data_IF_447778297529
#
_entry.id   IF_447778297529
#
_cell.length_a   1.000
_cell.length_b   1.000
_cell.length_c   1.000
_cell.angle_alpha   90.00
_cell.angle_beta   90.00
_cell.angle_gamma   90.00
#
_symmetry.space_group_name_H-M   'P 1'
#
loop_
_entity.id
_entity.type
_entity.pdbx_description
1 polymer ?
#
# COMPACT_ATOMS: atom_id res chain seq x y z
N UNK A 1 -23.20 23.95 -39.68
CA UNK A 1 -23.21 24.06 -38.23
C UNK A 1 -22.58 22.36 -37.39
N UNK A 2 -22.10 23.50 -36.93
CA UNK A 2 -20.86 21.90 -36.10
C UNK A 2 -21.60 21.97 -34.43
N UNK A 3 -21.85 20.59 -34.17
CA UNK A 3 -22.66 20.29 -32.85
C UNK A 3 -21.22 20.53 -32.23
N UNK A 4 -21.15 21.41 -31.04
CA UNK A 4 -19.64 21.40 -29.95
C UNK A 4 -20.28 20.70 -29.17
N UNK A 5 -19.33 19.51 -28.84
CA UNK A 5 -19.53 18.53 -27.53
C UNK A 5 -19.00 18.76 -26.37
N UNK A 6 -20.14 19.35 -25.56
CA UNK A 6 -19.69 19.72 -24.02
C UNK A 6 -18.31 18.63 -23.33
N UNK A 7 -17.21 19.25 -23.24
CA UNK A 7 -15.83 19.02 -22.26
C UNK A 7 -16.42 18.36 -21.22
N UNK A 8 -16.76 16.83 -20.74
CA UNK A 8 -16.83 16.10 -19.46
C UNK A 8 -15.40 16.63 -18.69
N UNK A 9 -15.34 17.55 -18.14
CA UNK A 9 -14.54 17.60 -16.50
C UNK A 9 -14.76 16.37 -15.47
N UNK A 10 -14.02 15.64 -15.69
CA UNK A 10 -13.66 14.33 -14.63
C UNK A 10 -13.41 14.81 -13.31
N UNK A 11 -13.75 14.36 -12.93
CA UNK A 11 -13.69 14.49 -10.90
C UNK A 11 -12.83 13.66 -10.78
N UNK A 12 -11.71 14.45 -10.72
CA UNK A 12 -10.28 13.79 -10.25
C UNK A 12 -10.03 15.06 -9.17
N UNK A 13 -11.06 14.84 -7.80
CA UNK A 13 -10.69 15.94 -6.95
C UNK A 13 -11.62 15.52 -5.50
N UNK A 14 -11.57 14.71 -5.28
CA UNK A 14 -12.48 13.66 -3.86
C UNK A 14 -11.63 12.86 -3.10
N UNK A 15 -10.32 12.52 -3.22
CA UNK A 15 -9.69 11.48 -2.48
C UNK A 15 -8.56 12.03 -1.35
N UNK A 16 -7.99 13.13 -1.37
CA UNK A 16 -7.26 14.23 -0.36
C UNK A 16 -7.40 14.90 0.33
N UNK A 17 -9.21 14.96 0.68
CA UNK A 17 -9.59 16.25 1.66
C UNK A 17 -10.48 15.67 3.07
N UNK A 18 -10.31 14.05 3.48
CA UNK A 18 -10.83 13.87 4.33
C UNK A 18 -9.54 13.75 5.95
N UNK A 19 -8.62 14.17 5.34
CA UNK A 19 -7.34 13.69 6.49
C UNK A 19 -7.24 15.29 7.68
N UNK A 20 -7.75 16.01 7.91
CA UNK A 20 -8.14 17.05 9.01
C UNK A 20 -9.10 17.68 9.69
N UNK A 21 -9.69 16.40 10.12
CA UNK A 21 -10.89 16.39 11.53
C UNK A 21 -10.65 15.12 12.47
N UNK A 22 -9.66 15.18 12.62
CA UNK A 22 -8.96 14.23 14.02
C UNK A 22 -8.62 15.15 14.75
N UNK A 23 -9.09 15.12 16.27
CA UNK A 23 -9.07 16.00 17.37
C UNK A 23 -7.56 15.60 17.81
N UNK A 24 -6.69 16.34 18.32
CA UNK A 24 -5.48 16.64 18.90
C UNK A 24 -5.40 15.44 20.03
N UNK A 25 -5.85 15.16 20.45
CA UNK A 25 -6.10 14.21 21.68
C UNK A 25 -5.68 12.77 21.25
N UNK A 26 -6.29 12.27 19.61
CA UNK A 26 -5.78 11.14 18.88
C UNK A 26 -4.83 11.07 18.69
N UNK A 27 -4.22 12.64 17.78
CA UNK A 27 -3.30 12.81 17.17
C UNK A 27 -1.88 13.02 17.85
N UNK A 28 -1.84 12.74 19.46
CA UNK A 28 -1.02 12.51 20.48
C UNK A 28 -0.88 11.31 20.85
N UNK A 29 -1.81 10.32 21.16
CA UNK A 29 -1.75 8.74 21.15
C UNK A 29 -0.96 7.93 20.25
N UNK A 30 -1.42 8.79 18.24
CA UNK A 30 -0.88 8.15 17.56
C UNK A 30 0.87 8.31 17.28
N UNK A 31 1.35 9.40 17.55
CA UNK A 31 2.38 9.82 17.51
C UNK A 31 3.75 8.95 18.52
N UNK A 32 2.95 8.86 19.65
CA UNK A 32 3.93 7.93 20.94
C UNK A 32 3.67 6.61 20.84
N UNK A 33 2.67 6.09 20.03
CA UNK A 33 3.08 4.57 19.66
C UNK A 33 3.45 4.01 18.60
N UNK A 34 3.56 4.97 17.73
CA UNK A 34 4.39 5.14 16.18
C UNK A 34 6.14 4.69 16.90
N UNK A 35 6.31 5.12 17.48
CA UNK A 35 7.89 5.89 17.48
C UNK A 35 8.47 4.54 18.48
N UNK A 36 7.69 3.43 18.63
CA UNK A 36 7.80 2.23 19.17
C UNK A 36 8.34 1.08 17.90
N UNK A 37 7.72 1.50 17.10
CA UNK A 37 7.42 -0.03 16.06
C UNK A 37 8.53 -0.07 15.47
N UNK A 38 9.48 -1.06 15.66
CA UNK A 38 11.06 -1.38 14.49
C UNK A 38 10.68 -1.36 13.25
N UNK A 39 11.89 -1.43 12.25
CA UNK A 39 11.52 -1.44 11.40
C UNK A 39 10.68 -3.29 10.97
N UNK A 40 10.24 -3.49 9.95
CA UNK A 40 9.42 -4.50 9.53
C UNK A 40 9.96 -5.27 7.77
N UNK A 41 10.14 -6.59 8.04
CA UNK A 41 9.91 -7.45 6.76
C UNK A 41 8.48 -7.69 6.50
N UNK A 42 7.68 -7.51 6.13
CA UNK A 42 6.66 -7.64 5.50
C UNK A 42 6.75 -9.12 4.49
N UNK A 43 5.11 -9.87 4.67
CA UNK A 43 5.13 -11.06 4.07
C UNK A 43 3.64 -10.85 3.48
N UNK A 44 3.33 -10.73 1.86
CA UNK A 44 1.59 -10.78 2.11
C UNK A 44 1.37 -12.52 1.19
N UNK A 45 0.50 -13.03 1.68
CA UNK A 45 -0.11 -13.98 0.43
C UNK A 45 -1.56 -13.57 0.20
N UNK A 46 -2.43 -13.80 -0.97
CA UNK A 46 -3.22 -13.72 -1.32
C UNK A 46 -3.61 -13.68 -3.00
N UNK A 47 -4.43 -12.92 -3.56
CA UNK A 47 -4.42 -12.69 -5.03
C UNK A 47 -4.64 -11.64 -5.42
N UNK A 48 -4.69 -11.16 -6.74
CA UNK A 48 -5.01 -10.10 -7.57
C UNK A 48 -5.77 -10.32 -8.96
N UNK A 49 -6.62 -9.43 -9.08
CA UNK A 49 -7.46 -9.36 -10.04
C UNK A 49 -9.39 -9.93 -9.29
N UNK A 50 -9.11 -9.92 -7.86
CA UNK A 50 -10.62 -10.67 -7.20
C UNK A 50 -11.47 -9.82 -6.92
N UNK A 51 -11.44 -8.19 -7.15
CA UNK A 51 -12.42 -7.32 -6.58
C UNK A 51 -13.65 -7.02 -7.64
N UNK A 52 -13.25 -7.43 -9.00
CA UNK A 52 -13.77 -6.66 -10.45
C UNK A 52 -14.06 -8.19 -10.86
N UNK A 53 -15.65 -8.27 -11.29
CA UNK A 53 -16.11 -9.19 -12.18
C UNK A 53 -15.07 -9.12 -13.52
N UNK A 54 -15.11 -10.30 -14.43
CA UNK A 54 -14.40 -10.21 -15.69
C UNK A 54 -12.82 -9.81 -15.59
N UNK A 55 -11.82 -9.80 -14.59
CA UNK A 55 -10.24 -9.58 -14.54
C UNK A 55 -10.19 -11.15 -14.43
N UNK A 56 -8.55 -11.47 -15.03
CA UNK A 56 -7.85 -12.60 -14.64
C UNK A 56 -7.49 -12.82 -13.33
N UNK A 57 -7.50 -13.77 -12.38
CA UNK A 57 -7.62 -13.62 -10.82
C UNK A 57 -6.43 -14.32 -11.36
N UNK A 58 -5.58 -14.03 -9.87
CA UNK A 58 -4.26 -15.05 -9.99
C UNK A 58 -3.55 -15.36 -8.63
N UNK A 59 -3.20 -16.03 -7.79
CA UNK A 59 -2.33 -15.93 -6.73
C UNK A 59 -1.29 -15.09 -6.78
N UNK A 60 -1.28 -14.25 -5.39
CA UNK A 60 0.10 -13.04 -5.46
C UNK A 60 0.34 -13.68 -4.10
N UNK A 61 2.03 -13.18 -4.10
CA UNK A 61 3.20 -12.98 -3.12
C UNK A 61 3.52 -12.14 -2.98
N UNK A 62 4.06 -11.39 -1.72
CA UNK A 62 4.61 -10.23 -1.58
C UNK A 62 6.17 -10.38 -0.40
N UNK A 63 6.79 -9.54 -0.70
CA UNK A 63 8.16 -9.26 0.28
C UNK A 63 7.96 -7.84 0.21
N UNK A 64 7.76 -7.03 1.24
CA UNK A 64 7.91 -5.89 1.75
C UNK A 64 9.15 -5.23 2.61
N UNK A 65 10.31 -4.53 2.67
CA UNK A 65 11.18 -3.74 3.42
C UNK A 65 10.22 -2.57 4.07
N UNK A 66 9.91 -2.46 5.46
CA UNK A 66 9.30 -1.04 5.93
C UNK A 66 10.68 -0.55 6.66
N UNK A 67 10.71 0.65 6.44
CA UNK A 67 11.88 1.84 7.47
C UNK A 67 11.15 1.56 8.57
N UNK A 68 12.83 1.57 9.69
CA UNK A 68 11.85 2.06 10.95
C UNK A 68 12.14 3.44 11.50
N UNK A 69 11.91 4.07 12.60
CA UNK A 69 11.86 4.76 13.09
C UNK A 69 12.92 6.18 12.65
N UNK A 70 13.89 5.39 12.20
CA UNK A 70 15.51 6.07 12.15
C UNK A 70 15.05 7.20 10.90
N UNK A 71 14.12 6.34 9.58
CA UNK A 71 13.90 6.99 8.52
C UNK A 71 12.53 7.99 8.55
N UNK A 72 11.77 7.92 9.84
CA UNK A 72 10.55 8.58 9.68
C UNK A 72 10.58 9.88 9.66
N UNK A 73 9.81 10.32 8.87
CA UNK A 73 9.47 12.02 8.40
C UNK A 73 7.63 12.17 8.37
N UNK A 74 7.74 12.84 9.64
CA UNK A 74 5.85 13.63 9.74
C UNK A 74 5.19 11.92 9.99
N UNK A 75 5.81 11.15 10.83
CA UNK A 75 5.13 9.76 10.56
C UNK A 75 4.66 9.03 9.69
N UNK A 76 6.03 9.55 8.28
CA UNK A 76 5.79 8.80 7.31
C UNK A 76 7.18 7.72 6.93
N UNK A 77 6.99 6.63 6.67
CA UNK A 77 8.02 5.78 6.62
C UNK A 77 8.58 4.59 5.27
N UNK A 78 9.61 5.24 4.67
CA UNK A 78 10.04 4.64 2.92
C UNK A 78 9.73 2.77 3.24
N UNK A 79 9.33 2.78 2.53
CA UNK A 79 8.96 1.18 2.20
C UNK A 79 9.45 0.57 0.53
N UNK A 80 9.99 -0.18 0.46
CA UNK A 80 10.11 -1.01 -1.18
C UNK A 80 9.95 -2.39 -1.00
N UNK A 81 9.25 -2.77 -1.81
CA UNK A 81 9.13 -4.31 -2.01
C UNK A 81 9.00 -5.07 -3.30
N UNK A 82 8.63 -6.05 -3.37
CA UNK A 82 8.12 -7.36 -4.60
C UNK A 82 6.98 -7.66 -4.15
N UNK A 83 6.14 -8.11 -5.89
CA UNK A 83 5.13 -9.00 -5.59
C UNK A 83 5.39 -9.54 -6.94
N UNK A 84 4.89 -11.07 -6.52
CA UNK A 84 5.07 -11.69 -8.17
C UNK A 84 3.67 -12.72 -7.63
N UNK A 85 2.95 -12.60 -9.36
CA UNK A 85 2.00 -13.96 -8.96
C UNK A 85 2.06 -15.15 -9.70
N UNK A 86 1.29 -15.87 -10.02
CA UNK A 86 1.23 -16.97 -10.42
C UNK A 86 0.99 -17.16 -12.09
N UNK A 87 0.79 -16.52 -12.30
CA UNK A 87 0.48 -16.10 -13.51
C UNK A 87 2.16 -15.29 -13.81
N UNK A 88 3.04 -15.18 -13.48
CA UNK A 88 4.31 -14.97 -13.63
C UNK A 88 4.35 -12.95 -13.77
N UNK A 89 3.17 -12.24 -14.07
CA UNK A 89 3.51 -10.96 -13.50
C UNK A 89 4.68 -10.53 -12.18
N UNK A 90 5.02 -9.20 -12.11
CA UNK A 90 5.67 -8.70 -11.05
C UNK A 90 5.87 -7.27 -11.27
N UNK A 91 5.84 -7.25 -9.90
CA UNK A 91 5.53 -6.03 -8.98
C UNK A 91 6.96 -5.01 -8.55
N UNK A 92 7.69 -4.51 -8.86
CA UNK A 92 8.83 -3.79 -8.06
C UNK A 92 8.71 -2.54 -7.74
N UNK A 93 8.41 -1.87 -6.27
CA UNK A 93 7.82 -0.84 -5.87
C UNK A 93 9.08 0.02 -4.93
N UNK A 94 9.10 1.40 -4.98
CA UNK A 94 9.43 2.08 -3.57
C UNK A 94 7.83 2.87 -3.26
N UNK A 95 7.83 3.19 -1.88
CA UNK A 95 6.85 3.77 -1.73
C UNK A 95 6.89 4.69 -0.17
N UNK A 96 5.91 5.12 0.42
CA UNK A 96 6.02 5.88 1.51
C UNK A 96 4.59 5.07 2.45
N UNK A 97 4.42 5.17 3.78
CA UNK A 97 3.59 4.21 4.39
C UNK A 97 3.24 5.34 6.16
N UNK A 98 1.97 5.56 6.37
CA UNK A 98 2.12 5.57 8.11
C UNK A 98 0.90 4.59 8.58
N UNK A 99 1.00 4.71 10.15
CA UNK A 99 0.45 3.99 10.75
C UNK A 99 -0.75 4.54 11.56
N UNK A 100 -1.29 4.69 11.75
CA UNK A 100 -2.93 4.98 12.71
C UNK A 100 -3.30 4.05 13.40
N UNK A 101 -2.70 4.07 15.05
CA UNK A 101 -3.07 3.32 15.90
C UNK A 101 -4.66 3.65 16.60
N UNK A 102 -4.83 2.60 16.94
CA UNK A 102 -6.90 2.46 17.84
C UNK A 102 -6.35 1.63 18.84
N UNK A 103 -5.75 2.69 19.80
CA UNK A 103 -5.29 1.56 20.96
C UNK A 103 -3.76 1.23 20.98
N UNK A 104 -3.40 -0.22 21.07
CA UNK A 104 -2.09 -0.65 21.38
C UNK A 104 -1.98 -1.84 20.45
N UNK A 105 -3.45 -2.35 19.94
CA UNK A 105 -3.27 -3.83 19.21
C UNK A 105 -3.58 -3.39 17.87
N UNK A 106 -4.77 -2.68 17.56
CA UNK A 106 -5.08 -2.23 16.41
C UNK A 106 -4.61 -1.38 15.49
N UNK A 107 -3.75 -1.66 14.16
CA UNK A 107 -3.17 -0.82 14.00
C UNK A 107 -3.53 -0.78 12.04
N UNK A 108 -4.07 0.44 11.55
CA UNK A 108 -4.57 0.82 10.49
C UNK A 108 -2.82 1.55 9.76
N UNK A 109 -2.50 0.86 8.69
CA UNK A 109 -1.90 1.20 7.67
C UNK A 109 -1.71 1.80 6.36
N UNK A 110 -1.39 3.38 5.86
CA UNK A 110 -1.72 3.32 4.29
C UNK A 110 -0.36 3.92 3.98
N UNK A 111 -0.88 3.34 2.84
CA UNK A 111 0.32 3.68 2.17
C UNK A 111 0.23 4.04 0.38
N UNK A 112 1.39 4.61 -0.25
CA UNK A 112 1.35 4.83 -1.60
C UNK A 112 2.53 4.50 -1.79
N UNK A 113 2.81 3.88 -3.46
CA UNK A 113 3.91 3.67 -3.82
C UNK A 113 3.89 4.16 -5.48
N UNK A 114 4.83 4.42 -6.15
CA UNK A 114 5.25 4.19 -7.58
C UNK A 114 6.22 3.11 -8.00
N UNK A 115 6.20 2.07 -8.98
CA UNK A 115 6.96 1.36 -9.20
C UNK A 115 6.70 0.86 -10.98
N UNK A 116 7.55 -0.50 -10.57
CA UNK A 116 7.38 -1.33 -12.66
C UNK A 116 6.78 -2.86 -12.28
N UNK A 117 5.61 -2.56 -13.19
CA UNK A 117 4.64 -3.73 -13.19
C UNK A 117 5.24 -4.45 -14.79
N UNK A 118 5.83 -6.06 -14.57
CA UNK A 118 5.72 -6.71 -15.92
C UNK A 118 4.21 -7.99 -15.77
N UNK A 119 3.66 -7.58 -17.08
CA UNK A 119 2.74 -8.56 -16.99
C UNK A 119 2.88 -9.76 -17.40
N UNK A 120 3.95 -10.25 -17.52
CA UNK A 120 3.94 -11.90 -17.66
C UNK A 120 2.86 -12.72 -18.52
N UNK A 121 2.51 -13.88 -17.94
CA UNK A 121 0.75 -14.37 -18.40
C UNK A 121 0.02 -13.96 -17.93
N UNK A 122 -0.07 -12.89 -17.05
CA UNK A 122 -1.42 -12.08 -16.59
C UNK A 122 -1.63 -10.73 -17.33
N UNK A 123 -2.52 -9.85 -16.11
CA UNK A 123 -3.47 -8.81 -16.53
C UNK A 123 -2.33 -7.74 -17.19
N UNK A 124 -2.60 -7.30 -18.82
CA UNK A 124 -1.66 -6.16 -19.40
C UNK A 124 -2.29 -4.62 -18.49
N UNK A 125 -1.50 -3.80 -17.63
CA UNK A 125 -2.07 -2.66 -16.86
C UNK A 125 -2.10 -1.64 -17.84
N UNK A 126 -1.33 -1.79 -19.12
CA UNK A 126 -1.36 -0.89 -20.07
C UNK A 126 -0.11 0.37 -19.53
N UNK A 127 0.56 0.10 -19.03
CA UNK A 127 2.12 0.35 -18.72
C UNK A 127 2.56 0.22 -17.98
N UNK A 128 4.44 0.27 -17.81
CA UNK A 128 4.96 -0.85 -16.85
C UNK A 128 5.45 0.32 -15.93
N UNK A 129 4.74 1.60 -15.82
CA UNK A 129 4.79 2.07 -14.83
C UNK A 129 3.65 2.22 -13.95
N UNK A 130 3.50 2.17 -12.93
CA UNK A 130 2.37 1.69 -11.73
C UNK A 130 2.50 2.71 -10.74
N UNK A 131 1.18 2.95 -10.04
CA UNK A 131 0.91 3.39 -8.47
C UNK A 131 0.02 2.65 -8.36
N UNK A 132 0.76 2.15 -6.65
CA UNK A 132 0.04 2.04 -5.98
C UNK A 132 -0.42 2.38 -4.46
N UNK A 133 -1.60 2.05 -4.63
CA UNK A 133 -2.41 2.91 -2.97
C UNK A 133 -3.25 1.84 -2.27
N UNK A 134 -3.18 1.85 -0.70
CA UNK A 134 -3.61 0.49 -0.35
C UNK A 134 -3.74 0.92 0.96
N UNK A 135 -4.31 0.20 2.26
CA UNK A 135 -5.10 0.18 3.22
C UNK A 135 -4.49 -1.04 3.94
N UNK A 136 -4.33 -1.24 4.93
CA UNK A 136 -3.87 -2.75 5.44
C UNK A 136 -4.02 -2.43 7.37
N UNK A 137 -5.43 -3.67 7.45
CA UNK A 137 -6.23 -3.56 9.18
C UNK A 137 -5.07 -5.24 9.13
N UNK A 138 -4.53 -4.27 10.72
CA UNK A 138 -3.37 -5.45 11.54
C UNK A 138 -3.69 -5.43 12.93
N UNK A 139 -3.33 -6.39 13.01
CA UNK A 139 -3.74 -6.77 14.95
C UNK A 139 -2.05 -6.59 15.42
N UNK A 140 -1.76 -6.14 15.81
CA UNK A 140 -0.26 -6.03 16.76
C UNK A 140 -0.22 -7.10 18.11
N UNK A 141 0.87 -7.34 17.77
CA UNK A 141 1.04 -8.53 18.78
C UNK A 141 2.38 -7.75 20.18
N UNK A 142 2.52 -8.12 20.96
CA UNK A 142 2.89 -7.68 22.35
C UNK A 142 4.78 -7.97 21.98
N UNK A 143 4.77 -8.67 20.79
CA UNK A 143 6.20 -8.87 20.19
C UNK A 143 6.89 -7.59 19.36
N UNK A 144 5.46 -6.70 18.91
CA UNK A 144 5.43 -5.95 17.84
C UNK A 144 4.92 -6.74 16.23
N UNK A 145 5.42 -8.22 16.16
CA UNK A 145 4.81 -8.75 14.96
C UNK A 145 3.30 -8.15 14.32
N UNK A 146 2.46 -8.10 13.29
CA UNK A 146 1.82 -8.08 13.24
C UNK A 146 0.84 -9.04 12.31
N UNK A 147 -0.69 -9.19 12.20
CA UNK A 147 -1.02 -9.98 11.57
C UNK A 147 -2.26 -9.09 10.74
N UNK A 148 -2.37 -8.36 9.81
CA UNK A 148 -3.42 -8.52 8.92
C UNK A 148 -4.08 -8.37 7.69
N UNK A 149 -5.28 -8.01 7.00
CA UNK A 149 -5.34 -8.12 5.86
C UNK A 149 -5.11 -6.88 5.16
N UNK A 150 -4.63 -6.74 4.14
CA UNK A 150 -4.10 -5.84 3.01
C UNK A 150 -4.70 -5.50 2.02
N UNK A 151 -5.59 -4.51 0.99
CA UNK A 151 -5.85 -4.05 -0.04
C UNK A 151 -5.15 -3.33 -0.45
N UNK A 152 -4.87 -3.87 -2.21
CA UNK A 152 -3.90 -2.11 -2.61
C UNK A 152 -4.93 -2.37 -3.66
N UNK A 153 -4.45 -0.85 -4.76
CA UNK A 153 -4.84 -0.80 -5.79
C UNK A 153 -3.93 -0.20 -6.60
N UNK A 154 -3.45 -1.06 -7.78
CA UNK A 154 -2.51 -0.54 -8.89
C UNK A 154 -3.21 0.15 -10.20
N UNK A 155 -2.72 0.99 -10.62
CA UNK A 155 -3.04 1.68 -11.76
C UNK A 155 -1.76 2.75 -12.22
N UNK A 156 -1.96 2.76 -13.56
CA UNK A 156 -1.04 3.61 -14.07
C UNK A 156 -1.61 5.29 -14.59
N UNK A 157 -2.23 5.75 -13.43
CA UNK A 157 -3.12 6.75 -13.69
C UNK A 157 -3.58 7.85 -14.98
N UNK A 158 -3.56 6.62 -15.90
CA UNK A 158 -3.98 7.42 -17.14
C UNK A 158 -2.66 8.04 -18.13
N UNK A 159 -1.27 7.49 -17.23
CA UNK A 159 -0.20 7.89 -18.20
C UNK A 159 0.52 7.14 -19.54
N UNK A 160 -0.39 5.56 -19.55
CA UNK A 160 -0.38 4.69 -20.85
C UNK A 160 -1.81 5.38 -21.70
N UNK A 161 -1.85 4.30 -22.90
CA UNK A 161 -2.86 4.36 -23.53
C UNK A 161 -4.17 3.59 -23.15
N UNK A 162 -4.04 3.00 -22.17
CA UNK A 162 -5.09 1.86 -21.41
C UNK A 162 -4.70 1.94 -19.99
N UNK A 163 -5.75 1.81 -19.18
CA UNK A 163 -5.66 2.20 -17.67
C UNK A 163 -6.75 0.93 -16.78
N UNK A 164 -6.74 -0.18 -17.07
CA UNK A 164 -7.56 -0.90 -16.73
C UNK A 164 -7.71 -0.78 -14.72
N UNK A 165 -6.12 -1.01 -14.28
CA UNK A 165 -6.14 -0.62 -13.31
C UNK A 165 -6.27 -2.47 -12.60
N UNK A 166 -5.96 -2.80 -10.97
CA UNK A 166 -6.04 -3.84 -10.33
C UNK A 166 -5.95 -3.98 -9.25
N UNK A 167 -6.67 -4.85 -8.67
CA UNK A 167 -6.91 -4.61 -6.92
C UNK A 167 -5.85 -6.34 -6.27
N UNK A 168 -5.00 -5.93 -5.09
CA UNK A 168 -4.84 -6.96 -4.24
C UNK A 168 -5.57 -7.40 -3.28
N UNK A 169 -5.59 -8.42 -2.74
CA UNK A 169 -6.10 -8.25 -1.50
C UNK A 169 -5.16 -9.58 -0.30
N UNK A 170 -4.61 -9.54 0.15
CA UNK A 170 -3.45 -10.32 0.79
C UNK A 170 -3.56 -10.01 2.24
N UNK A 171 -3.43 -11.47 3.39
CA UNK A 171 -3.09 -11.74 4.42
C UNK A 171 -1.77 -11.66 4.44
N UNK A 172 -1.36 -10.22 5.28
CA UNK A 172 -0.15 -9.54 5.52
C UNK A 172 0.41 -10.00 7.10
N UNK A 173 1.54 -10.58 7.08
CA UNK A 173 2.14 -10.94 8.64
C UNK A 173 3.36 -9.89 8.43
N UNK A 174 3.87 -8.94 9.39
CA UNK A 174 4.52 -7.95 9.68
C UNK A 174 5.45 -8.38 10.38
N UNK A 175 6.86 -9.03 10.59
CA UNK A 175 7.96 -9.31 11.13
C UNK A 175 8.82 -8.05 11.87
N UNK A 176 8.90 -7.72 12.91
CA UNK A 176 9.67 -6.38 13.24
C UNK A 176 11.32 -7.14 13.31
N UNK A 177 11.99 -6.15 12.84
CA UNK A 177 13.58 -6.02 12.45
C UNK A 177 14.18 -5.66 14.20
N UNK A 178 14.88 -6.43 14.60
CA UNK A 178 15.30 -5.43 16.00
C UNK A 178 16.74 -4.38 14.93
N UNK A 179 16.32 -3.63 15.88
CA UNK A 179 17.64 -2.20 15.48
C UNK A 179 19.03 -3.11 15.15
N UNK A 180 19.52 -2.90 13.90
CA UNK A 180 20.80 -3.45 13.74
C UNK A 180 21.66 -2.31 14.15
N UNK A 181 21.18 -1.47 14.92
CA UNK A 181 22.14 0.02 15.37
C UNK A 181 22.13 0.06 17.09
N UNK A 182 21.51 -0.11 17.61
CA UNK A 182 21.31 -0.29 18.86
C UNK A 182 21.82 -2.18 19.71
N UNK A 183 23.24 -1.69 19.01
CA UNK A 183 24.10 -2.32 20.78
C UNK A 183 24.89 -0.86 21.56
N UNK A 184 24.33 -0.79 22.47
CA UNK A 184 25.37 0.06 23.69
C UNK A 184 24.55 -0.24 25.18
#
# INVERSE_FOLDING_TARGET
MSKLTPFRLASVGLAFFVFWLVTPSIVVQVAHAANEDPAFIKLGAGDIGSCCADRDQAGAFSIEYRAGPDLELLHIRPSLGVLGTTDASIYGWFGLSGDIFFGRRIVLNLGSAVGFYLDGEGQDLGHVLEFRSGAELAWRFDNRARLGVGITHLSNANIGDNNPGTETVMLVYSHPLKSLFTEK
#
